data_IF_085045413206
#
_entry.id   IF_085045413206
#
_cell.length_a   1.000
_cell.length_b   1.000
_cell.length_c   1.000
_cell.angle_alpha   90.00
_cell.angle_beta   90.00
_cell.angle_gamma   90.00
#
_symmetry.space_group_name_H-M   'P 1'
#
loop_
_entity.id
_entity.type
_entity.pdbx_description
1 polymer ?
#
# COMPACT_ATOMS: atom_id res chain seq x y z
N UNK A 1 -7.00 -10.12 -4.31
CA UNK A 1 -6.02 -10.90 -4.86
C UNK A 1 -4.66 -10.23 -5.58
N UNK A 2 -4.71 -9.71 -6.29
CA UNK A 2 -3.85 -8.75 -6.86
C UNK A 2 -2.58 -8.14 -6.59
N UNK A 3 -3.23 -7.58 -5.00
CA UNK A 3 -2.02 -7.24 -3.90
C UNK A 3 -0.89 -8.73 -3.55
N UNK A 4 -2.06 -9.63 -3.01
CA UNK A 4 -1.21 -10.87 -2.64
C UNK A 4 -0.53 -11.12 -3.75
N UNK A 5 -0.42 -11.52 -5.16
CA UNK A 5 -0.28 -11.90 -5.85
C UNK A 5 1.18 -11.02 -6.42
N UNK A 6 0.97 -9.67 -6.16
CA UNK A 6 2.25 -8.78 -6.43
C UNK A 6 3.21 -9.12 -5.39
N UNK A 7 2.62 -9.55 -4.33
CA UNK A 7 4.05 -9.60 -2.83
C UNK A 7 4.29 -11.08 -3.26
N UNK A 8 3.70 -11.94 -3.74
CA UNK A 8 4.67 -13.65 -4.01
C UNK A 8 5.51 -13.53 -4.86
N UNK A 9 4.94 -12.36 -5.89
CA UNK A 9 5.87 -12.20 -7.24
C UNK A 9 7.30 -12.02 -7.04
N UNK A 10 7.29 -10.53 -6.43
CA UNK A 10 7.92 -9.80 -5.63
C UNK A 10 7.78 -9.34 -4.49
N UNK A 11 8.77 -10.08 -3.50
CA UNK A 11 8.78 -9.91 -2.41
C UNK A 11 9.25 -8.67 -1.83
N UNK A 12 8.57 -7.81 -0.84
CA UNK A 12 9.35 -6.93 -0.46
C UNK A 12 10.72 -7.01 0.08
N UNK A 13 11.81 -6.19 -0.09
CA UNK A 13 13.02 -6.01 0.67
C UNK A 13 12.86 -5.93 1.76
N UNK A 14 14.02 -7.03 2.84
CA UNK A 14 13.48 -6.18 4.11
C UNK A 14 14.74 -5.59 4.36
N UNK A 15 14.05 -4.46 4.89
CA UNK A 15 14.70 -3.16 5.97
C UNK A 15 15.24 -3.25 7.07
N UNK A 16 16.72 -3.29 7.44
CA UNK A 16 17.16 -3.47 8.67
C UNK A 16 16.49 -4.64 9.80
N UNK A 17 16.49 -6.04 9.05
CA UNK A 17 15.79 -7.27 9.80
C UNK A 17 14.32 -7.12 9.87
N UNK A 18 13.31 -5.84 9.58
CA UNK A 18 12.24 -5.76 9.35
C UNK A 18 11.48 -5.82 7.93
N UNK A 19 10.61 -7.11 7.71
CA UNK A 19 9.96 -7.00 6.51
C UNK A 19 8.57 -6.08 6.49
N UNK A 20 8.47 -5.63 5.02
CA UNK A 20 7.13 -4.69 4.67
C UNK A 20 5.95 -5.98 5.14
N UNK A 21 5.21 -5.68 5.88
CA UNK A 21 3.69 -6.50 6.40
C UNK A 21 2.39 -5.81 5.54
N UNK A 22 1.89 -5.84 4.75
CA UNK A 22 0.58 -5.69 4.48
C UNK A 22 -0.78 -6.08 5.27
N UNK A 23 -1.59 -4.91 5.86
CA UNK A 23 -2.58 -5.63 6.65
C UNK A 23 -3.67 -6.12 6.14
N UNK A 24 -4.28 -4.71 5.28
CA UNK A 24 -5.20 -4.81 3.99
C UNK A 24 -4.78 -3.39 3.27
N UNK A 25 -6.00 -3.21 2.39
CA UNK A 25 -5.85 -2.53 0.93
C UNK A 25 -7.24 -1.94 0.92
N UNK A 26 -7.21 -0.54 0.56
CA UNK A 26 -8.89 -0.28 0.51
C UNK A 26 -8.74 1.10 -0.92
N UNK A 27 -9.71 0.90 -1.40
CA UNK A 27 -10.31 1.75 -2.38
C UNK A 27 -10.62 3.18 -1.26
N UNK A 28 -10.31 4.54 -1.77
CA UNK A 28 -10.70 5.64 -1.12
C UNK A 28 -11.29 6.02 -2.69
N UNK A 29 -12.64 6.76 -2.28
CA UNK A 29 -13.75 6.51 -3.52
C UNK A 29 -13.65 8.66 -3.87
N UNK A 30 -12.30 8.77 -4.68
CA UNK A 30 -12.30 10.33 -5.13
C UNK A 30 -11.76 9.98 -6.50
N UNK A 31 -12.48 11.10 -7.27
CA UNK A 31 -12.68 11.44 -8.25
C UNK A 31 -11.04 11.08 -9.52
N UNK A 32 -9.81 10.89 -8.37
CA UNK A 32 -8.74 9.77 -9.21
C UNK A 32 -8.86 8.39 -8.32
N UNK A 33 -8.35 7.66 -9.51
CA UNK A 33 -8.25 5.90 -8.52
C UNK A 33 -7.72 6.45 -7.27
N UNK A 34 -7.74 6.07 -6.34
CA UNK A 34 -6.82 6.36 -4.96
C UNK A 34 -6.62 4.88 -3.94
N UNK A 35 -5.77 4.62 -3.93
CA UNK A 35 -5.61 3.01 -3.00
C UNK A 35 -5.30 3.59 -1.93
N UNK A 36 -5.43 2.93 -0.57
CA UNK A 36 -4.99 3.60 0.70
C UNK A 36 -4.21 1.63 1.02
N UNK A 37 -3.06 1.92 1.48
CA UNK A 37 -2.82 0.73 1.81
C UNK A 37 -2.18 0.75 3.05
N UNK A 38 -2.50 0.15 4.20
CA UNK A 38 -2.30 -0.28 5.77
C UNK A 38 -1.02 -0.96 5.64
N UNK A 39 -0.09 -0.21 5.91
CA UNK A 39 1.15 -1.83 6.12
C UNK A 39 1.55 -1.34 8.16
N UNK A 40 2.67 -2.01 8.39
CA UNK A 40 3.29 -1.83 9.69
C UNK A 40 4.46 -0.65 9.79
N UNK A 41 5.01 -0.42 9.12
CA UNK A 41 5.87 0.86 8.92
C UNK A 41 5.88 1.04 7.52
N UNK A 42 5.63 2.54 7.31
CA UNK A 42 5.58 3.78 5.94
C UNK A 42 7.11 3.41 5.80
N UNK A 43 7.95 3.75 6.82
CA UNK A 43 9.23 3.90 6.40
C UNK A 43 10.12 2.80 5.61
N UNK A 44 9.62 1.18 5.81
CA UNK A 44 9.92 0.47 5.53
C UNK A 44 9.77 0.17 3.67
N UNK A 45 8.91 1.00 3.25
CA UNK A 45 8.66 0.97 2.10
C UNK A 45 9.12 1.65 0.80
N UNK A 46 10.17 2.13 0.22
CA UNK A 46 11.27 2.00 -0.32
C UNK A 46 10.24 2.61 -2.04
N UNK A 47 10.78 3.95 -2.50
CA UNK A 47 9.88 4.12 -3.64
C UNK A 47 10.22 3.39 -4.88
N UNK A 48 11.15 2.33 -5.03
CA UNK A 48 10.97 1.93 -6.28
C UNK A 48 10.05 0.64 -6.23
N UNK A 49 9.85 0.05 -4.73
CA UNK A 49 8.69 -0.78 -4.60
C UNK A 49 7.67 -0.29 -4.77
N UNK A 50 6.66 1.10 -3.99
CA UNK A 50 6.30 1.43 -4.29
C UNK A 50 5.47 1.89 -6.00
N UNK A 51 6.82 2.08 -6.54
CA UNK A 51 6.40 2.02 -8.11
C UNK A 51 6.11 0.96 -8.68
N UNK A 52 6.38 0.15 -8.21
CA UNK A 52 6.03 -1.17 -8.70
C UNK A 52 4.75 -2.01 -8.16
N UNK A 53 4.55 -1.42 -6.96
CA UNK A 53 2.95 -1.79 -6.59
C UNK A 53 2.01 -0.82 -7.47
N UNK A 54 2.47 0.35 -7.51
CA UNK A 54 1.58 0.72 -8.42
C UNK A 54 1.73 0.25 -10.21
N UNK A 55 1.85 0.09 -10.42
CA UNK A 55 2.30 -0.77 -11.83
C UNK A 55 1.35 -1.43 -11.92
N UNK A 56 1.25 -2.84 -10.94
CA UNK A 56 0.87 -3.75 -11.20
C UNK A 56 -0.58 -3.62 -10.57
N UNK A 57 -0.76 -2.93 -9.80
CA UNK A 57 -2.32 -2.34 -9.75
C UNK A 57 -3.24 -1.62 -10.70
N UNK A 58 -2.21 -0.53 -11.36
CA UNK A 58 -3.04 -0.15 -12.55
C UNK A 58 -2.92 -1.08 -14.02
N UNK A 59 -1.89 -2.04 -13.88
CA UNK A 59 -1.95 -3.33 -15.31
C UNK A 59 -3.01 -4.13 -14.79
N UNK A 60 -3.75 -4.46 -13.56
CA UNK A 60 -4.80 -5.22 -13.59
C UNK A 60 -6.26 -4.52 -13.56
N UNK A 61 -5.97 -3.58 -13.47
CA UNK A 61 -7.20 -3.20 -13.54
C UNK A 61 -7.31 -1.95 -14.83
N UNK A 62 -6.42 -2.40 -15.55
CA UNK A 62 -6.83 -1.86 -17.23
C UNK A 62 -6.32 -0.31 -16.49
N UNK A 63 -5.65 0.39 -15.83
CA UNK A 63 -5.83 1.77 -15.78
C UNK A 63 -4.90 2.98 -16.50
N UNK A 64 -4.63 2.36 -17.99
CA UNK A 64 -3.56 3.15 -18.68
C UNK A 64 -4.49 4.36 -18.92
N UNK A 65 -2.98 5.39 -18.34
CA UNK A 65 -3.36 7.00 -18.88
C UNK A 65 -3.87 7.49 -17.49
N UNK A 66 -4.45 7.19 -16.86
CA UNK A 66 -4.79 7.63 -15.12
C UNK A 66 -3.69 7.69 -13.85
N UNK A 67 -3.68 8.45 -13.85
CA UNK A 67 -2.89 8.50 -12.35
C UNK A 67 -3.65 7.77 -11.57
N UNK A 68 -2.89 6.51 -10.76
CA UNK A 68 -2.69 6.14 -9.76
C UNK A 68 -2.65 6.81 -8.14
N UNK A 69 -3.65 7.24 -7.55
CA UNK A 69 -2.56 7.66 -6.01
C UNK A 69 -2.53 6.73 -5.35
N UNK A 70 -1.31 6.20 -4.76
CA UNK A 70 -0.89 5.01 -3.87
C UNK A 70 -0.95 6.06 -2.75
N UNK A 71 -1.58 5.92 -1.62
CA UNK A 71 -1.15 6.12 -0.29
C UNK A 71 -1.24 5.15 0.59
N UNK A 72 0.35 5.33 1.76
CA UNK A 72 0.68 4.19 2.77
C UNK A 72 0.20 5.15 4.24
N UNK A 73 -0.52 3.81 4.71
CA UNK A 73 -1.01 4.55 6.03
C UNK A 73 -0.15 3.52 7.23
N UNK A 74 0.68 3.46 8.48
CA UNK A 74 1.01 3.01 9.23
C UNK A 74 -0.41 2.55 10.19
N UNK A 75 -0.58 1.54 10.66
CA UNK A 75 -1.23 0.54 11.48
C UNK A 75 -1.39 1.42 12.61
N UNK A 76 -0.17 2.04 13.39
CA UNK A 76 0.13 2.63 14.57
C UNK A 76 -0.84 3.93 14.78
N UNK A 77 -1.06 4.80 13.60
CA UNK A 77 -1.52 5.84 13.59
C UNK A 77 -3.51 5.84 13.07
N UNK A 78 -3.64 4.55 13.12
CA UNK A 78 -4.62 4.10 13.19
C UNK A 78 -5.22 3.79 14.96
N UNK A 79 -3.86 3.15 15.82
CA UNK A 79 -4.75 2.96 17.01
C UNK A 79 -4.59 3.87 18.05
N UNK A 80 -4.02 5.32 17.45
CA UNK A 80 -3.84 6.10 18.40
C UNK A 80 -4.80 6.62 18.24
N UNK A 81 -5.50 7.14 17.25
CA UNK A 81 -7.69 7.06 16.55
C UNK A 81 -8.62 6.46 17.47
N UNK A 82 -8.17 5.60 17.60
CA UNK A 82 -8.97 4.88 18.09
C UNK A 82 -8.72 4.74 19.89
N UNK A 83 -7.91 5.28 20.36
CA UNK A 83 -7.68 5.49 21.81
C UNK A 83 -8.40 6.66 22.24
N UNK A 84 -8.14 7.67 20.99
CA UNK A 84 -8.38 9.23 21.75
C UNK A 84 -9.62 8.99 21.85
N UNK A 85 -10.55 8.45 20.71
CA UNK A 85 -11.85 8.31 20.70
C UNK A 85 -13.00 7.51 22.27
N UNK A 86 -12.00 6.68 22.86
CA UNK A 86 -12.29 6.61 24.17
C UNK A 86 -11.97 6.68 25.25
#
# INVERSE_FOLDING_TARGET
RVLRDAFNEHPPPSFKGRRLKVTYATQAGDETPTVVLFVNDTGLLHFSYRRYLEKKIRDSFGLMGNPLKLVLRSEESRRSRTKAAK
#
